data_IF_586714703895
#
_entry.id   IF_586714703895
#
_cell.length_a   1.000
_cell.length_b   1.000
_cell.length_c   1.000
_cell.angle_alpha   90.00
_cell.angle_beta   90.00
_cell.angle_gamma   90.00
#
_symmetry.space_group_name_H-M   'P 1'
#
loop_
_entity.id
_entity.type
_entity.pdbx_description
1 polymer ?
#
# COMPACT_ATOMS: atom_id res chain seq x y z
N UNK A 1 -6.74 17.57 6.95
CA UNK A 1 -7.54 17.24 8.82
C UNK A 1 -8.50 16.26 8.47
N UNK A 2 -9.55 16.49 8.03
CA UNK A 2 -10.84 16.02 7.94
C UNK A 2 -10.84 14.43 7.29
N UNK A 3 -10.06 13.70 6.75
CA UNK A 3 -9.79 12.67 5.93
C UNK A 3 -9.27 11.66 7.28
N UNK A 4 -8.14 12.21 7.77
CA UNK A 4 -7.77 11.48 9.27
C UNK A 4 -8.99 11.14 10.28
N UNK A 5 -9.61 12.17 10.53
CA UNK A 5 -10.92 12.27 11.52
C UNK A 5 -11.92 10.88 11.08
N UNK A 6 -12.12 10.92 9.68
CA UNK A 6 -13.36 10.39 9.01
C UNK A 6 -12.56 8.45 9.34
N UNK A 7 -10.98 8.44 9.09
CA UNK A 7 -10.69 7.30 9.11
C UNK A 7 -10.68 6.60 10.83
N UNK A 8 -10.58 7.48 11.57
CA UNK A 8 -11.03 7.21 12.76
C UNK A 8 -11.96 7.09 13.12
N UNK A 9 -12.69 7.52 13.12
CA UNK A 9 -14.31 7.39 13.61
C UNK A 9 -14.73 5.97 12.97
N UNK A 10 -14.55 5.76 11.76
CA UNK A 10 -14.70 4.37 11.20
C UNK A 10 -13.82 3.28 11.83
N UNK A 11 -12.74 3.22 11.69
CA UNK A 11 -12.10 2.18 12.26
C UNK A 11 -12.47 1.72 14.09
N UNK A 12 -12.86 3.00 14.51
CA UNK A 12 -13.73 2.79 15.77
C UNK A 12 -15.15 1.99 16.10
N UNK A 13 -15.95 2.15 14.85
CA UNK A 13 -17.25 1.93 14.84
C UNK A 13 -16.90 0.14 14.43
N UNK A 14 -16.14 -0.43 13.89
CA UNK A 14 -16.20 -1.47 13.60
C UNK A 14 -15.50 -2.77 14.08
N UNK A 15 -15.09 -2.43 15.53
CA UNK A 15 -14.15 -3.50 16.31
C UNK A 15 -14.50 -3.39 17.42
N UNK A 16 -15.33 -5.19 17.65
CA UNK A 16 -15.57 -6.04 18.72
C UNK A 16 -14.49 -6.53 20.03
N UNK A 17 -13.39 -6.54 19.39
CA UNK A 17 -12.40 -6.82 20.35
C UNK A 17 -11.25 -5.52 19.95
N UNK A 18 -11.26 -4.12 20.05
CA UNK A 18 -10.81 -2.94 19.92
C UNK A 18 -9.35 -2.97 19.55
N UNK A 19 -8.08 -3.87 20.58
CA UNK A 19 -6.98 -4.11 20.37
C UNK A 19 -6.49 -4.76 19.37
N UNK A 20 -7.16 -6.00 19.16
CA UNK A 20 -6.37 -6.98 17.99
C UNK A 20 -6.39 -6.22 16.66
N UNK A 21 -7.25 -5.50 16.79
CA UNK A 21 -7.85 -5.00 15.16
C UNK A 21 -6.83 -3.81 14.66
N UNK A 22 -6.43 -2.82 16.08
CA UNK A 22 -6.01 -1.50 16.17
C UNK A 22 -4.46 -1.96 16.33
N UNK A 23 -3.53 -3.50 16.86
CA UNK A 23 -2.43 -3.53 16.65
C UNK A 23 -2.32 -4.51 15.30
N UNK A 24 -3.23 -4.70 14.38
CA UNK A 24 -3.31 -5.44 12.92
C UNK A 24 -2.92 -3.92 11.85
N UNK A 25 -3.73 -3.47 12.17
CA UNK A 25 -3.82 -1.63 11.35
C UNK A 25 -2.48 -1.33 11.82
N UNK A 26 -1.72 -0.91 12.75
CA UNK A 26 -0.45 -0.33 13.26
C UNK A 26 0.59 -1.39 12.66
N UNK A 27 0.67 -2.85 12.69
CA UNK A 27 1.62 -3.66 11.85
C UNK A 27 1.49 -3.20 10.68
N UNK A 28 0.53 -3.04 9.89
CA UNK A 28 0.11 -3.37 8.21
C UNK A 28 0.77 -1.45 7.90
N UNK A 29 0.45 -0.71 9.11
CA UNK A 29 1.34 0.52 8.41
C UNK A 29 2.73 0.76 8.49
N UNK A 30 3.21 0.28 9.72
CA UNK A 30 4.99 -0.26 9.94
C UNK A 30 5.20 -0.49 8.50
N UNK A 31 4.63 -1.98 8.53
CA UNK A 31 5.12 -2.40 6.89
C UNK A 31 5.55 -1.45 6.20
N UNK A 32 4.29 -0.98 5.62
CA UNK A 32 4.17 0.01 4.47
C UNK A 32 4.92 1.44 4.70
N UNK A 33 5.05 2.05 5.94
CA UNK A 33 5.49 3.03 6.01
C UNK A 33 7.05 2.96 5.95
N UNK A 34 7.27 2.06 6.64
CA UNK A 34 8.98 1.65 6.85
C UNK A 34 9.58 0.79 6.06
N UNK A 35 8.60 1.03 4.89
CA UNK A 35 9.62 0.45 3.30
C UNK A 35 9.94 -1.38 3.35
N UNK A 36 9.06 -1.87 4.51
CA UNK A 36 9.61 -3.36 5.13
C UNK A 36 9.18 -3.91 3.74
N UNK A 37 7.76 -3.35 3.25
CA UNK A 37 6.76 -4.17 1.81
C UNK A 37 8.37 -4.20 0.73
N UNK A 38 9.28 -2.87 0.60
CA UNK A 38 10.14 -2.84 -0.60
C UNK A 38 11.29 -3.94 -0.23
N UNK A 39 11.38 -4.03 0.76
CA UNK A 39 12.28 -5.49 0.69
C UNK A 39 11.98 -6.69 0.07
N UNK A 40 10.59 -6.87 0.58
CA UNK A 40 9.91 -8.23 0.43
C UNK A 40 10.80 -9.76 -1.28
N UNK A 41 10.77 -8.19 -2.44
CA UNK A 41 11.29 -8.63 -3.83
C UNK A 41 12.96 -9.31 -3.40
N UNK A 42 14.00 -8.47 -2.67
CA UNK A 42 15.29 -9.18 -2.36
C UNK A 42 15.12 -9.70 -1.45
N UNK A 43 14.80 -10.06 -0.11
CA UNK A 43 14.51 -11.06 0.44
C UNK A 43 13.94 -12.36 -0.26
N UNK A 44 13.41 -12.77 -1.16
CA UNK A 44 12.62 -13.50 -2.00
C UNK A 44 14.01 -13.51 -2.81
N UNK A 45 14.41 -12.69 -3.62
CA UNK A 45 15.61 -13.65 -4.72
C UNK A 45 16.98 -14.04 -3.67
N UNK A 46 16.94 -13.11 -2.62
CA UNK A 46 18.19 -14.46 -1.62
C UNK A 46 17.97 -15.34 -1.20
N UNK A 47 16.97 -15.91 -0.97
CA UNK A 47 16.44 -17.09 -0.77
C UNK A 47 16.43 -17.98 -2.04
N UNK A 48 15.83 -17.57 -3.26
CA UNK A 48 15.85 -18.36 -4.31
C UNK A 48 17.43 -18.29 -4.57
N UNK A 49 18.14 -17.49 -4.49
CA UNK A 49 19.67 -17.59 -4.93
C UNK A 49 20.03 -18.59 -3.98
N UNK A 50 19.69 -19.52 -2.91
CA UNK A 50 20.49 -20.21 -2.03
C UNK A 50 21.48 -19.15 -1.16
N UNK A 51 20.62 -17.99 -0.33
CA UNK A 51 20.97 -17.55 0.49
C UNK A 51 22.47 -16.35 0.39
N UNK A 52 22.33 -16.22 -1.03
CA UNK A 52 23.32 -15.26 -2.10
C UNK A 52 22.69 -13.86 -2.10
N UNK A 53 23.83 -12.79 -1.89
CA UNK A 53 23.08 -11.54 -1.83
C UNK A 53 22.91 -11.44 -3.24
N UNK A 54 21.90 -10.75 -4.03
CA UNK A 54 21.54 -10.70 -5.69
C UNK A 54 22.44 -9.39 -5.91
N UNK A 55 23.33 -9.59 -7.03
CA UNK A 55 24.35 -8.15 -7.59
C UNK A 55 23.90 -7.41 -8.18
N UNK A 56 22.40 -7.67 -8.27
CA UNK A 56 21.00 -6.53 -9.40
C UNK A 56 19.78 -6.34 -8.85
N UNK A 57 19.22 -5.44 -8.96
CA UNK A 57 18.01 -5.50 -8.19
C UNK A 57 17.03 -6.66 -9.43
N UNK A 58 15.77 -6.73 -8.40
CA UNK A 58 15.54 -8.10 -8.92
C UNK A 58 14.32 -7.54 -10.02
N UNK A 59 14.30 -8.05 -11.16
CA UNK A 59 13.42 -7.44 -12.49
C UNK A 59 11.74 -7.43 -12.27
N UNK A 60 11.37 -8.21 -11.35
CA UNK A 60 9.89 -7.94 -10.55
C UNK A 60 9.59 -6.88 -9.38
N UNK A 61 10.77 -6.52 -8.61
CA UNK A 61 10.61 -5.61 -7.35
C UNK A 61 10.08 -3.98 -7.85
N UNK A 62 9.85 -3.39 -8.66
CA UNK A 62 10.00 -2.29 -9.40
C UNK A 62 8.58 -2.26 -9.49
N UNK A 63 7.54 -3.32 -10.15
CA UNK A 63 6.11 -3.53 -10.04
C UNK A 63 5.67 -3.77 -8.90
N UNK A 64 6.18 -4.45 -8.37
CA UNK A 64 5.83 -4.67 -6.70
C UNK A 64 5.78 -3.82 -5.93
N UNK A 65 6.67 -3.27 -5.98
CA UNK A 65 6.89 -1.73 -5.04
C UNK A 65 6.30 -0.70 -5.36
N UNK A 66 5.43 -0.73 -6.67
CA UNK A 66 4.09 -0.21 -7.01
C UNK A 66 3.14 -0.50 -6.02
N UNK A 67 2.86 -1.52 -6.32
CA UNK A 67 1.44 -2.21 -5.05
C UNK A 67 1.70 -1.56 -3.44
N UNK A 68 2.72 -0.81 -3.00
CA UNK A 68 2.62 -0.30 -1.75
C UNK A 68 1.51 0.76 -2.06
N UNK A 69 0.69 0.85 -0.71
CA UNK A 69 -0.39 1.57 -1.10
C UNK A 69 -0.22 2.99 -1.14
N UNK A 70 0.71 3.33 -0.07
CA UNK A 70 1.67 4.92 0.51
C UNK A 70 2.15 5.30 -0.80
N UNK A 71 2.54 4.11 -1.60
CA UNK A 71 3.19 4.98 -3.47
C UNK A 71 2.32 5.54 -3.80
N UNK A 72 1.40 3.95 -4.28
CA UNK A 72 0.16 4.77 -5.38
C UNK A 72 -0.27 5.67 -4.62
N UNK A 73 -1.01 5.87 -3.06
CA UNK A 73 -1.61 7.05 -2.90
C UNK A 73 -0.61 8.68 -3.85
N UNK A 74 0.96 8.58 -3.17
CA UNK A 74 1.18 9.63 -3.67
C UNK A 74 1.42 9.71 -5.00
N UNK A 75 1.53 8.20 -6.14
CA UNK A 75 1.53 8.86 -7.68
C UNK A 75 0.46 9.28 -8.41
N UNK A 76 -1.14 8.80 -7.44
CA UNK A 76 -2.44 9.41 -7.58
C UNK A 76 -2.18 11.02 -7.60
N UNK A 77 -1.67 11.70 -6.63
CA UNK A 77 -1.36 12.58 -6.02
C UNK A 77 -0.46 13.52 -7.34
N UNK A 78 0.67 12.91 -7.26
CA UNK A 78 2.05 13.40 -8.52
C UNK A 78 1.03 13.42 -10.04
N UNK A 79 0.26 12.52 -9.86
CA UNK A 79 -0.83 12.84 -11.37
C UNK A 79 -1.65 13.81 -11.40
N UNK A 80 -2.00 14.77 -10.43
CA UNK A 80 -3.05 15.87 -10.54
C UNK A 80 -2.18 17.43 -10.69
N UNK A 81 -2.49 18.13 -11.55
CA UNK A 81 -1.90 19.66 -12.06
C UNK A 81 -1.05 20.29 -10.68
N UNK A 82 0.19 20.51 -11.73
CA UNK A 82 1.03 21.49 -11.14
C UNK A 82 0.28 22.53 -10.12
N UNK A 83 0.34 22.77 -9.01
CA UNK A 83 0.15 23.86 -8.00
C UNK A 83 -1.32 22.97 -7.07
N UNK A 84 -1.63 21.84 -7.63
CA UNK A 84 -3.05 21.01 -6.75
C UNK A 84 -2.12 20.22 -5.70
N UNK A 85 -0.98 20.10 -5.47
CA UNK A 85 -0.53 19.29 -4.82
C UNK A 85 0.52 20.32 -3.71
N UNK A 86 0.49 21.57 -4.33
CA UNK A 86 1.17 22.70 -3.06
C UNK A 86 2.53 23.06 -3.55
N UNK A 87 3.16 21.84 -4.76
CA UNK A 87 4.65 21.73 -4.66
C UNK A 87 5.06 20.83 -4.33
N UNK A 88 4.81 19.79 -3.46
CA UNK A 88 5.36 19.28 -2.21
C UNK A 88 5.48 17.97 -2.89
N UNK A 89 5.00 17.41 -4.47
CA UNK A 89 5.47 16.21 -4.67
C UNK A 89 6.10 16.63 -6.16
N UNK A 90 7.47 15.76 -6.64
CA UNK A 90 8.19 15.70 -7.62
C UNK A 90 7.14 15.53 -8.55
N UNK A 91 7.46 16.24 -10.20
CA UNK A 91 6.63 16.41 -11.36
C UNK A 91 7.25 14.37 -11.51
N UNK A 92 6.47 14.33 -12.12
CA UNK A 92 6.32 12.81 -13.22
C UNK A 92 7.03 13.00 -14.04
N UNK A 93 8.02 11.53 -14.28
CA UNK A 93 8.52 11.33 -15.79
C UNK A 93 7.98 11.70 -16.42
N UNK A 94 8.29 12.54 -17.77
CA UNK A 94 7.62 13.03 -19.33
C UNK A 94 7.13 11.40 -19.96
N UNK A 95 7.76 10.02 -19.37
CA UNK A 95 6.89 8.67 -20.01
C UNK A 95 7.08 8.32 -19.00
N UNK A 96 6.36 7.98 -18.11
CA UNK A 96 5.78 6.80 -16.99
C UNK A 96 5.66 6.00 -17.32
N UNK A 97 6.45 4.90 -16.60
CA UNK A 97 6.40 3.24 -16.67
C UNK A 97 4.82 2.78 -16.23
N UNK A 98 4.21 1.76 -16.79
CA UNK A 98 3.14 1.25 -16.19
C UNK A 98 2.55 1.61 -15.18
N UNK A 99 3.63 0.66 -14.08
CA UNK A 99 3.20 0.55 -13.04
C UNK A 99 3.14 2.81 -12.22
N UNK A 100 3.87 3.22 -12.73
CA UNK A 100 3.58 4.36 -12.15
C UNK A 100 2.94 5.73 -12.64
N UNK A 101 2.38 5.20 -13.49
CA UNK A 101 0.52 6.15 -14.00
C UNK A 101 -0.09 6.24 -13.20
N UNK A 102 -0.79 7.60 -13.01
CA UNK A 102 -1.76 7.60 -11.81
C UNK A 102 -3.02 6.62 -11.96
N UNK A 103 -3.16 6.01 -12.82
CA UNK A 103 -4.43 4.95 -13.17
C UNK A 103 -3.97 3.66 -12.60
N UNK A 104 -3.24 3.13 -12.44
CA UNK A 104 -2.49 2.18 -12.29
C UNK A 104 -2.70 2.08 -10.73
N UNK A 105 -1.88 3.62 -10.17
CA UNK A 105 -2.31 3.10 -8.79
C UNK A 105 -3.65 3.48 -7.62
N UNK A 106 -5.02 4.42 -8.68
CA UNK A 106 -6.16 4.19 -8.57
C UNK A 106 -6.59 2.53 -8.50
N UNK A 107 -6.20 1.52 -9.53
CA UNK A 107 -6.62 0.32 -9.79
C UNK A 107 -5.84 -0.19 -8.27
N UNK A 108 -4.64 -0.37 -8.22
CA UNK A 108 -4.14 -0.97 -6.79
C UNK A 108 -4.73 -0.37 -5.87
N UNK A 109 -5.32 0.88 -5.47
CA UNK A 109 -6.02 1.93 -4.15
C UNK A 109 -7.21 0.80 -3.96
N UNK A 110 -8.10 0.84 -5.45
CA UNK A 110 -9.78 0.00 -5.12
C UNK A 110 -9.15 -1.18 -5.00
N UNK A 111 -8.25 -2.18 -5.41
CA UNK A 111 -7.70 -3.59 -5.03
C UNK A 111 -7.68 -3.87 -3.54
N UNK A 112 -6.77 -2.82 -3.00
CA UNK A 112 -6.30 -3.03 -1.45
C UNK A 112 -8.19 -2.61 -0.56
N UNK A 113 -8.61 -1.48 -1.11
CA UNK A 113 -9.91 -1.32 -0.36
C UNK A 113 -11.32 -2.76 -0.57
N UNK A 114 -11.28 -3.36 -2.03
CA UNK A 114 -11.75 -4.35 -1.93
C UNK A 114 -11.11 -5.52 -1.21
N UNK A 115 -9.92 -5.64 -0.75
CA UNK A 115 -9.48 -6.98 -0.29
C UNK A 115 -9.72 -6.35 1.20
N UNK A 116 -9.48 -5.40 1.82
CA UNK A 116 -9.43 -4.97 3.37
C UNK A 116 -11.19 -5.48 3.21
N UNK A 117 -11.91 -5.01 2.74
CA UNK A 117 -13.72 -5.19 2.82
C UNK A 117 -14.10 -6.37 2.86
N UNK A 118 -13.14 -7.06 1.27
CA UNK A 118 -13.98 -8.90 1.73
C UNK A 118 -13.62 -9.87 2.67
N UNK A 119 -12.13 -9.19 3.51
CA UNK A 119 -11.42 -10.00 4.90
C UNK A 119 -12.47 -9.86 5.47
N UNK A 120 -12.65 -8.05 6.12
CA UNK A 120 -13.72 -8.01 7.27
C UNK A 120 -15.19 -8.91 6.72
N UNK A 121 -15.87 -8.73 5.65
CA UNK A 121 -17.09 -9.89 5.62
C UNK A 121 -16.56 -11.11 5.92
N UNK A 122 -15.86 -11.80 5.36
CA UNK A 122 -15.54 -13.10 5.80
C UNK A 122 -15.19 -13.67 7.13
N UNK A 123 -14.89 -12.69 7.84
CA UNK A 123 -14.27 -12.89 9.38
C UNK A 123 -15.90 -12.79 10.15
N UNK A 124 -16.38 -11.86 9.53
CA UNK A 124 -17.71 -11.72 9.88
C UNK A 124 -18.67 -12.92 9.66
N UNK A 125 -18.89 -13.84 8.32
CA UNK A 125 -19.18 -14.90 8.35
C UNK A 125 -18.82 -16.17 9.09
N UNK A 126 -17.46 -16.24 9.46
CA UNK A 126 -16.95 -17.40 10.10
C UNK A 126 -17.06 -17.13 11.58
N UNK A 127 -17.91 -16.02 12.09
CA UNK A 127 -18.09 -16.18 13.61
C UNK A 127 -19.10 -16.21 14.06
N UNK A 128 -19.77 -16.08 12.70
CA UNK A 128 -21.64 -16.92 12.87
C UNK A 128 -22.01 -18.45 12.30
N UNK A 129 -20.99 -19.01 12.36
CA UNK A 129 -21.38 -20.10 12.07
C UNK A 129 -20.26 -21.25 13.47
#
# INVERSE_FOLDING_TARGET
>A
MAVFVVLAVTISAITETSTRATVAAFGMYVVFTFRIWEQLPLVVAYIVRGFRWPESTPTGAAPFTALNPIRAFSNVLGGLPVGANGGMLPAPPAEPAFYERPAFAVVVLLGWIAATTAGGVYSFRASDL
#
